data_IF_458031392858
#
_entry.id   IF_458031392858
#
_cell.length_a   1.000
_cell.length_b   1.000
_cell.length_c   1.000
_cell.angle_alpha   90.00
_cell.angle_beta   90.00
_cell.angle_gamma   90.00
#
_symmetry.space_group_name_H-M   'P 1'
#
loop_
_entity.id
_entity.type
_entity.pdbx_description
1 polymer ?
#
# COMPACT_ATOMS: atom_id res chain seq x y z
N UNK A 1 -22.25 -5.80 10.38
CA UNK A 1 -22.30 -6.19 9.08
C UNK A 1 -21.21 -7.34 8.90
N UNK A 2 -21.63 -8.96 8.45
CA UNK A 2 -20.60 -9.34 7.80
C UNK A 2 -20.37 -8.64 6.33
N UNK A 3 -18.74 -8.50 6.19
CA UNK A 3 -18.13 -8.52 5.04
C UNK A 3 -18.83 -9.59 4.27
N UNK A 4 -19.42 -9.13 2.86
CA UNK A 4 -20.12 -10.09 2.44
C UNK A 4 -18.58 -10.92 1.22
N UNK A 5 -18.00 -12.17 1.62
CA UNK A 5 -17.13 -12.67 1.43
C UNK A 5 -17.13 -12.95 -0.46
N UNK A 6 -17.74 -12.50 -0.31
CA UNK A 6 -18.21 -12.61 -2.19
C UNK A 6 -17.07 -11.83 -2.91
N UNK A 7 -16.84 -10.62 -2.39
CA UNK A 7 -15.58 -9.41 -3.05
C UNK A 7 -14.83 -9.70 -2.66
N UNK A 8 -14.09 -10.64 -1.69
CA UNK A 8 -12.12 -10.87 -1.84
C UNK A 8 -12.02 -12.05 -2.17
N UNK A 9 -10.45 -11.42 -2.66
CA UNK A 9 -9.76 -12.10 -3.22
C UNK A 9 -9.34 -13.10 -2.07
N UNK A 10 -9.25 -15.04 -2.60
CA UNK A 10 -8.61 -15.03 -1.39
C UNK A 10 -7.18 -15.06 -1.03
N UNK A 11 -5.86 -14.64 -1.55
CA UNK A 11 -5.42 -13.72 -0.58
C UNK A 11 -6.05 -12.34 -0.34
N UNK A 12 -6.93 -11.89 0.07
CA UNK A 12 -7.67 -10.99 1.29
C UNK A 12 -7.90 -11.64 2.15
N UNK A 13 -8.82 -12.48 2.28
CA UNK A 13 -9.52 -13.43 2.75
C UNK A 13 -8.31 -14.33 3.57
N UNK A 14 -7.24 -14.80 3.13
CA UNK A 14 -6.05 -15.80 3.64
C UNK A 14 -5.77 -14.16 5.05
N UNK A 15 -5.35 -12.88 4.25
CA UNK A 15 -4.88 -11.96 4.97
C UNK A 15 -5.74 -11.99 6.04
N UNK A 16 -6.77 -11.38 5.84
CA UNK A 16 -8.09 -10.49 7.32
C UNK A 16 -8.47 -11.86 8.36
N UNK A 17 -8.35 -13.16 8.08
CA UNK A 17 -8.62 -13.99 8.86
C UNK A 17 -6.98 -14.90 9.33
N UNK A 18 -5.81 -14.07 8.75
CA UNK A 18 -4.84 -14.39 9.55
C UNK A 18 -3.96 -13.57 10.75
N UNK A 19 -3.09 -13.59 10.54
CA UNK A 19 -2.09 -12.38 11.58
C UNK A 19 -2.12 -11.02 10.85
N UNK A 20 -2.72 -10.66 10.00
CA UNK A 20 -3.09 -9.37 8.85
C UNK A 20 -1.77 -8.55 8.74
N UNK A 21 -0.80 -9.28 8.63
CA UNK A 21 0.96 -8.58 8.45
C UNK A 21 0.82 -7.41 7.80
N UNK A 22 1.57 -6.24 8.27
CA UNK A 22 2.02 -5.12 7.58
C UNK A 22 3.26 -4.63 7.47
N UNK A 23 4.19 -4.69 6.55
CA UNK A 23 5.48 -3.55 6.93
C UNK A 23 5.41 -2.60 6.00
N UNK A 24 6.14 -1.97 7.54
CA UNK A 24 6.71 -0.30 6.64
C UNK A 24 7.77 -0.06 6.49
N UNK A 25 7.87 0.15 5.06
CA UNK A 25 9.47 0.66 4.45
C UNK A 25 8.90 2.42 3.76
N UNK A 26 9.77 3.13 3.79
CA UNK A 26 10.26 4.23 3.36
C UNK A 26 10.72 4.88 1.83
N UNK A 27 10.49 5.43 0.99
CA UNK A 27 10.95 6.37 0.19
C UNK A 27 11.36 8.07 0.52
N UNK A 28 12.69 8.28 -0.20
CA UNK A 28 12.79 9.65 0.35
C UNK A 28 12.01 11.04 -0.18
N UNK A 29 11.20 10.75 -1.34
CA UNK A 29 10.65 11.26 -2.41
C UNK A 29 9.36 10.98 -2.63
N UNK A 30 8.46 12.25 -2.83
CA UNK A 30 6.90 11.81 -3.19
C UNK A 30 6.86 11.43 -5.03
N UNK A 31 8.05 11.76 -5.96
CA UNK A 31 8.33 11.11 -6.77
C UNK A 31 8.64 9.45 -6.92
N UNK A 32 9.57 8.86 -6.02
CA UNK A 32 9.72 7.57 -6.03
C UNK A 32 8.46 6.84 -5.20
N UNK A 33 7.43 7.73 -4.50
CA UNK A 33 6.88 6.76 -4.07
C UNK A 33 5.34 7.05 -5.04
N UNK A 34 5.28 7.78 -6.20
CA UNK A 34 4.62 7.83 -7.34
C UNK A 34 5.15 6.46 -8.17
N UNK A 35 6.37 6.05 -8.23
CA UNK A 35 7.40 5.14 -9.41
C UNK A 35 6.91 4.17 -8.89
N UNK A 36 6.83 3.52 -7.48
CA UNK A 36 6.02 2.82 -6.21
C UNK A 36 4.71 2.28 -6.88
N UNK A 37 3.59 3.57 -6.87
CA UNK A 37 2.25 3.15 -7.25
C UNK A 37 2.78 2.65 -8.83
N UNK A 38 3.44 2.88 -9.58
CA UNK A 38 2.85 2.84 -10.92
C UNK A 38 3.92 1.33 -11.18
N UNK A 39 4.78 1.18 -10.27
CA UNK A 39 5.26 -0.67 -10.36
C UNK A 39 4.30 -1.53 -10.00
N UNK A 40 3.75 -1.23 -8.91
CA UNK A 40 2.88 -2.06 -8.09
C UNK A 40 1.47 -2.02 -9.17
N UNK A 41 0.79 -1.16 -10.30
CA UNK A 41 -0.19 -1.23 -10.62
C UNK A 41 0.20 -2.21 -11.96
N UNK A 42 1.40 -1.51 -12.29
CA UNK A 42 1.41 -2.59 -13.24
C UNK A 42 2.00 -3.81 -13.96
N UNK A 43 2.25 -4.15 -12.07
CA UNK A 43 1.99 -5.77 -11.66
C UNK A 43 0.81 -6.36 -11.19
N UNK A 44 -0.19 -5.08 -11.42
CA UNK A 44 -1.73 -5.70 -11.28
C UNK A 44 -2.03 -6.44 -9.75
N UNK A 45 -0.86 -5.61 -9.06
CA UNK A 45 -1.23 -5.31 -7.27
C UNK A 45 -2.19 -4.19 -7.07
N UNK A 46 -3.26 -4.34 -5.69
CA UNK A 46 -4.08 -3.46 -5.57
C UNK A 46 -3.03 -2.39 -4.57
N UNK A 47 -3.29 -1.20 -4.94
CA UNK A 47 -2.69 -0.27 -4.08
C UNK A 47 -3.30 1.14 -3.75
N UNK A 48 -3.44 1.97 -3.23
CA UNK A 48 -4.05 2.93 -2.47
C UNK A 48 -3.22 3.75 -2.08
N UNK A 49 -3.00 5.03 -3.03
CA UNK A 49 -2.54 6.89 -2.45
C UNK A 49 -2.98 6.99 -1.45
N UNK A 50 -2.21 7.82 -0.65
CA UNK A 50 -2.90 8.22 0.55
C UNK A 50 -2.47 9.83 0.65
N UNK A 51 -3.49 10.52 0.02
CA UNK A 51 -3.12 11.82 0.38
C UNK A 51 -3.06 12.83 1.72
N UNK A 52 -2.83 12.95 2.34
CA UNK A 52 -3.07 14.00 3.61
C UNK A 52 -3.58 15.55 2.88
N UNK A 53 -4.95 15.85 3.46
CA UNK A 53 -5.18 17.32 3.13
C UNK A 53 -4.78 18.47 3.80
N UNK A 54 -3.24 18.07 4.24
CA UNK A 54 -2.44 18.86 5.22
C UNK A 54 -3.19 19.74 6.34
N UNK A 55 -4.54 19.52 6.41
CA UNK A 55 -5.50 19.89 7.69
C UNK A 55 -4.82 19.98 9.37
N UNK A 56 -3.40 18.60 9.24
CA UNK A 56 -2.80 18.27 10.58
C UNK A 56 -1.31 18.74 10.29
N UNK A 57 -0.79 18.56 9.34
CA UNK A 57 0.84 18.48 9.61
C UNK A 57 1.43 19.46 8.40
N UNK A 58 0.78 19.70 7.15
CA UNK A 58 0.96 20.18 6.20
C UNK A 58 0.64 21.75 5.77
N UNK A 59 0.17 22.15 6.68
CA UNK A 59 -0.44 23.55 7.10
C UNK A 59 -1.40 24.16 5.30
N UNK A 60 -2.23 23.39 5.58
CA UNK A 60 -3.60 23.24 4.77
C UNK A 60 -3.17 22.83 3.20
N UNK A 61 -1.72 22.29 2.99
CA UNK A 61 -1.84 21.68 1.38
C UNK A 61 -1.43 20.57 1.47
N UNK A 62 -2.48 19.50 -0.01
CA UNK A 62 -2.74 18.57 0.16
C UNK A 62 -1.00 17.72 -0.25
N UNK A 63 -1.19 16.84 0.57
CA UNK A 63 0.52 16.32 0.51
C UNK A 63 0.29 14.18 0.21
N UNK A 64 0.71 13.66 -0.41
CA UNK A 64 0.80 12.27 -0.33
C UNK A 64 1.56 12.06 0.14
N UNK A 65 1.54 11.10 1.45
CA UNK A 65 2.20 10.85 2.26
C UNK A 65 2.16 9.68 2.13
N UNK A 66 1.97 8.96 1.91
CA UNK A 66 1.79 7.10 2.21
C UNK A 66 1.30 6.10 0.54
N UNK A 67 1.73 5.17 0.41
CA UNK A 67 1.11 4.47 -0.02
C UNK A 67 1.11 2.65 0.18
N UNK A 68 -0.15 2.07 0.48
CA UNK A 68 -0.59 0.88 0.38
C UNK A 68 -0.84 0.57 -0.40
N UNK A 69 -0.01 -1.11 -0.21
CA UNK A 69 0.58 -1.93 -1.47
C UNK A 69 -0.11 -3.85 -0.72
N UNK A 70 -1.32 -4.29 -1.76
CA UNK A 70 -1.94 -5.30 -1.15
C UNK A 70 -3.16 -5.29 -0.88
N UNK A 71 -3.86 -6.31 0.09
CA UNK A 71 -3.07 -7.68 0.50
C UNK A 71 -2.66 -8.31 -0.68
N UNK A 72 -1.63 -9.26 -1.08
CA UNK A 72 -1.52 -10.11 -1.86
C UNK A 72 -0.25 -10.33 -1.18
N UNK A 73 0.10 -12.10 -2.12
CA UNK A 73 1.01 -12.83 -1.75
C UNK A 73 2.76 -11.61 -1.83
N UNK A 74 3.47 -12.03 -0.48
CA UNK A 74 4.48 -11.97 -0.12
C UNK A 74 5.37 -11.75 -1.32
N UNK A 75 5.82 -12.42 -1.80
CA UNK A 75 6.89 -12.34 -3.19
C UNK A 75 6.45 -11.46 -4.06
N UNK A 76 4.78 -11.55 -4.64
CA UNK A 76 4.74 -10.60 -5.26
C UNK A 76 4.93 -9.02 -4.87
N UNK A 77 4.53 -8.38 -3.64
CA UNK A 77 5.03 -7.46 -3.07
C UNK A 77 6.38 -6.98 -3.27
N UNK A 78 7.29 -7.97 -2.93
CA UNK A 78 8.74 -7.79 -2.63
C UNK A 78 9.28 -7.30 -4.44
N UNK A 79 8.60 -7.75 -4.94
CA UNK A 79 9.00 -7.02 -6.18
C UNK A 79 8.98 -6.23 -6.92
N UNK A 80 8.26 -4.92 -5.79
CA UNK A 80 7.79 -3.98 -5.84
C UNK A 80 8.60 -3.00 -4.67
N UNK A 81 8.58 -3.80 -3.35
CA UNK A 81 9.04 -3.24 -1.94
C UNK A 81 10.37 -3.56 -1.70
N UNK A 82 10.76 -5.03 -2.30
CA UNK A 82 12.16 -5.77 -1.43
C UNK A 82 13.31 -5.27 -1.29
N UNK A 83 13.76 -4.12 -1.91
CA UNK A 83 14.60 -3.26 -2.29
C UNK A 83 14.93 -1.78 -1.59
N UNK A 84 13.46 -1.75 -0.80
CA UNK A 84 13.27 -0.18 0.12
C UNK A 84 13.87 -0.58 1.67
N UNK A 85 14.12 0.68 2.01
CA UNK A 85 14.48 0.36 3.63
C UNK A 85 13.40 0.47 4.37
N UNK A 86 13.16 -0.43 5.79
CA UNK A 86 12.57 -0.38 6.72
C UNK A 86 12.55 1.00 7.34
N UNK A 87 11.32 1.18 7.50
CA UNK A 87 11.12 3.17 8.42
C UNK A 87 11.49 3.35 9.49
#
# INVERSE_FOLDING_TARGET
SAINALDMTAAELEWINGIFTKVCVKVETEDDLLEIQKKATEKGLQCSLITDKGLTEFGGVPTNTCLAIGPDESWKIDEVTGDLELY
#
